data_IF_407078986102
#
_entry.id   IF_407078986102
#
_cell.length_a   1.000
_cell.length_b   1.000
_cell.length_c   1.000
_cell.angle_alpha   90.00
_cell.angle_beta   90.00
_cell.angle_gamma   90.00
#
_symmetry.space_group_name_H-M   'P 1'
#
loop_
_entity.id
_entity.type
_entity.pdbx_description
1 polymer ?
#
# COMPACT_ATOMS: atom_id res chain seq x y z
N UNK A 1 2.53 1.77 2.29
CA UNK A 1 2.42 3.09 0.89
C UNK A 1 1.25 2.70 0.39
N UNK A 2 0.57 2.37 -1.02
CA UNK A 2 -0.63 2.35 -1.53
C UNK A 2 -1.63 3.17 -1.02
N UNK A 3 -1.80 2.20 0.21
CA UNK A 3 -3.17 2.46 0.99
C UNK A 3 -3.24 4.27 1.37
N UNK A 4 -1.77 4.68 2.05
CA UNK A 4 -1.40 6.26 2.04
C UNK A 4 -1.35 7.33 0.88
N UNK A 5 -0.67 6.50 -0.12
CA UNK A 5 -0.94 7.46 -1.75
C UNK A 5 -2.26 7.47 -1.80
N UNK A 6 -3.02 6.57 -1.80
CA UNK A 6 -4.49 6.75 -2.20
C UNK A 6 -5.08 7.56 -0.53
N UNK A 7 -4.87 8.29 0.26
CA UNK A 7 -5.52 9.15 1.22
C UNK A 7 -5.81 10.52 0.35
N UNK A 8 -5.33 11.12 -0.50
CA UNK A 8 -6.09 12.60 -1.39
C UNK A 8 -6.82 11.83 -1.85
N UNK A 9 -7.24 11.01 -2.87
CA UNK A 9 -8.36 10.27 -3.64
C UNK A 9 -9.78 9.99 -2.78
N UNK A 10 -9.86 8.91 -1.53
CA UNK A 10 -10.31 8.84 -0.84
C UNK A 10 -11.12 10.19 -0.23
N UNK A 11 -10.14 10.93 0.39
CA UNK A 11 -10.32 12.60 1.08
C UNK A 11 -11.17 13.10 0.25
N UNK A 12 -10.89 12.89 -1.52
CA UNK A 12 -11.67 13.90 -2.82
C UNK A 12 -10.80 15.11 -2.48
N UNK A 13 -9.63 15.29 -2.11
CA UNK A 13 -8.98 16.10 -2.44
C UNK A 13 -8.02 15.99 -4.06
N UNK A 14 -7.80 15.11 -4.37
CA UNK A 14 -7.02 14.67 -5.76
C UNK A 14 -7.71 13.49 -6.12
N UNK A 15 -7.98 13.70 -8.19
CA UNK A 15 -8.33 13.35 -8.62
C UNK A 15 -7.80 12.20 -9.22
N UNK A 16 -6.63 12.03 -9.41
CA UNK A 16 -5.71 10.66 -9.80
C UNK A 16 -4.26 10.79 -8.41
N UNK A 17 -3.73 9.80 -9.06
CA UNK A 17 -2.40 9.30 -7.84
C UNK A 17 -1.16 10.51 -8.76
N UNK A 18 -1.36 10.84 -9.52
CA UNK A 18 -0.27 11.81 -9.77
C UNK A 18 -0.40 13.24 -9.40
N UNK A 19 -1.45 13.74 -9.16
CA UNK A 19 -2.09 15.07 -8.62
C UNK A 19 -2.34 14.83 -6.81
N UNK A 20 -2.06 13.70 -6.31
CA UNK A 20 -1.93 13.36 -5.05
C UNK A 20 -0.90 14.19 -4.02
N UNK A 21 -0.70 15.37 -3.96
CA UNK A 21 0.51 16.10 -3.22
C UNK A 21 1.04 15.93 -2.20
N UNK A 22 2.32 15.61 -1.65
CA UNK A 22 2.55 15.24 -0.10
C UNK A 22 2.65 13.91 -0.03
N UNK A 23 1.98 12.98 -0.98
CA UNK A 23 1.96 11.64 -1.40
C UNK A 23 3.66 10.96 -1.66
N UNK A 24 3.94 9.49 -1.52
CA UNK A 24 5.14 8.90 -1.81
C UNK A 24 5.30 8.26 -3.64
N UNK A 25 4.02 8.41 -3.90
CA UNK A 25 3.65 8.09 -5.54
C UNK A 25 4.18 9.34 -6.26
N UNK A 26 3.79 10.80 -5.75
CA UNK A 26 4.57 12.22 -6.08
C UNK A 26 5.81 11.72 -6.37
N UNK A 27 6.16 12.07 -5.33
CA UNK A 27 7.47 11.73 -5.08
C UNK A 27 8.10 10.86 -6.52
N UNK A 28 7.64 9.20 -6.18
CA UNK A 28 8.30 8.44 -7.54
C UNK A 28 7.84 8.89 -8.37
N UNK A 29 6.37 9.27 -9.19
CA UNK A 29 6.49 10.11 -10.10
C UNK A 29 7.37 10.94 -10.45
N UNK A 30 7.46 12.29 -9.98
CA UNK A 30 8.53 13.06 -10.45
C UNK A 30 10.07 13.01 -10.55
N UNK A 31 10.22 12.07 -9.62
CA UNK A 31 11.89 11.40 -9.73
C UNK A 31 11.90 10.49 -11.03
N UNK A 32 11.27 9.44 -11.51
CA UNK A 32 10.71 8.86 -12.43
C UNK A 32 11.13 9.86 -13.97
N UNK A 33 10.48 10.92 -13.97
CA UNK A 33 10.77 12.33 -15.36
C UNK A 33 12.09 12.26 -15.50
N UNK A 34 12.72 12.27 -14.30
CA UNK A 34 14.35 12.43 -14.15
C UNK A 34 14.93 10.81 -14.74
N UNK A 35 14.66 9.84 -14.50
CA UNK A 35 14.98 8.76 -15.05
C UNK A 35 15.82 8.34 -13.76
N UNK A 36 15.29 9.07 -12.34
CA UNK A 36 15.74 8.70 -10.94
C UNK A 36 14.78 7.95 -9.91
N UNK A 37 15.29 7.61 -8.86
CA UNK A 37 14.49 7.28 -7.76
C UNK A 37 14.85 8.44 -6.82
N UNK A 38 13.87 8.24 -6.15
CA UNK A 38 13.80 9.59 -4.81
C UNK A 38 14.88 8.99 -3.77
N UNK A 39 15.69 9.68 -3.04
CA UNK A 39 16.40 9.21 -2.08
C UNK A 39 16.18 9.66 -0.73
N UNK A 40 15.46 10.12 -0.30
CA UNK A 40 14.13 9.50 1.37
C UNK A 40 13.38 8.88 0.77
N UNK A 41 12.84 7.66 0.00
CA UNK A 41 12.40 6.70 -0.04
C UNK A 41 13.07 5.21 0.06
N UNK A 42 12.37 4.25 0.61
CA UNK A 42 13.33 3.12 -0.47
C UNK A 42 13.20 2.46 -1.60
N UNK A 43 14.12 2.48 -2.19
CA UNK A 43 14.60 2.48 -3.75
C UNK A 43 13.79 1.28 -4.55
N UNK A 44 13.22 0.90 -5.34
CA UNK A 44 13.06 -0.14 -5.86
C UNK A 44 13.74 -0.93 -7.00
N UNK A 45 14.09 -2.09 -6.29
CA UNK A 45 15.26 -2.82 -7.20
C UNK A 45 15.13 -4.13 -7.71
N UNK A 46 13.83 -3.96 -8.66
CA UNK A 46 13.61 -4.86 -9.57
C UNK A 46 12.80 -6.56 -8.94
N UNK A 47 12.94 -7.51 -9.76
CA UNK A 47 12.59 -8.88 -9.47
C UNK A 47 13.88 -9.46 -8.66
N UNK A 48 13.40 -10.30 -7.60
CA UNK A 48 14.37 -11.33 -6.65
C UNK A 48 15.33 -11.89 -7.56
N UNK A 49 16.41 -11.58 -7.00
CA UNK A 49 18.04 -12.41 -7.50
C UNK A 49 18.86 -12.60 -6.84
N UNK A 50 19.38 -13.64 -6.77
CA UNK A 50 20.74 -14.07 -5.90
C UNK A 50 21.53 -13.60 -5.11
N UNK A 51 21.47 -12.40 -5.91
CA UNK A 51 22.29 -11.04 -5.31
C UNK A 51 21.69 -9.59 -5.33
N UNK A 52 20.66 -9.64 -4.32
CA UNK A 52 19.94 -8.85 -4.44
C UNK A 52 20.36 -7.15 -3.69
N UNK A 53 20.40 -6.27 -4.26
CA UNK A 53 20.78 -5.13 -3.49
C UNK A 53 19.21 -4.46 -2.50
N UNK A 54 19.83 -3.82 -1.39
CA UNK A 54 18.83 -3.54 -0.49
C UNK A 54 17.58 -2.45 -1.53
N UNK A 55 16.33 -2.92 -1.01
CA UNK A 55 15.53 -2.03 -1.55
C UNK A 55 13.92 -3.26 -2.00
N UNK A 56 13.06 -2.67 -2.16
CA UNK A 56 11.79 -3.31 -3.07
C UNK A 56 11.97 -4.04 -3.53
N UNK A 57 11.28 -5.66 -3.83
CA UNK A 57 11.39 -6.52 -4.72
C UNK A 57 10.62 -6.12 -5.85
N UNK A 58 10.70 -5.11 -6.59
CA UNK A 58 9.50 -5.03 -7.93
C UNK A 58 9.53 -3.76 -8.11
N UNK A 59 9.29 -3.67 -9.89
CA UNK A 59 9.65 -2.13 -10.38
C UNK A 59 8.63 -1.35 -10.44
N UNK A 60 9.02 -0.22 -10.57
CA UNK A 60 8.40 0.84 -10.54
C UNK A 60 7.10 0.79 -11.06
N UNK A 61 7.30 0.53 -12.35
CA UNK A 61 5.88 0.50 -13.32
C UNK A 61 4.88 -0.28 -12.50
N UNK A 62 5.47 -1.92 -11.99
CA UNK A 62 4.38 -2.67 -11.51
C UNK A 62 3.82 -1.62 -10.18
N UNK A 63 4.35 -1.01 -9.45
CA UNK A 63 3.97 -0.04 -8.65
C UNK A 63 2.88 1.05 -8.37
N UNK A 64 3.01 1.45 -9.82
CA UNK A 64 2.85 2.66 -9.97
C UNK A 64 0.83 1.95 -10.88
N UNK A 65 0.91 1.10 -11.67
CA UNK A 65 -0.35 0.29 -12.29
C UNK A 65 -0.83 0.01 -11.47
N UNK A 66 -0.19 -0.93 -10.21
CA UNK A 66 -1.18 -1.33 -8.97
C UNK A 66 -1.77 -0.03 -8.37
N UNK A 67 -1.24 1.22 -7.81
CA UNK A 67 -1.78 2.54 -7.56
C UNK A 67 -3.17 2.65 -8.02
N UNK A 68 -2.57 3.07 -9.61
CA UNK A 68 -3.78 3.50 -10.71
C UNK A 68 -4.97 2.80 -10.78
N UNK A 69 -4.65 1.24 -10.53
CA UNK A 69 -6.12 0.30 -10.47
C UNK A 69 -6.28 0.54 -9.81
N UNK A 70 -5.85 0.51 -8.16
CA UNK A 70 -6.48 0.75 -7.11
C UNK A 70 -7.45 2.05 -6.64
N UNK A 71 -6.74 3.06 -6.88
CA UNK A 71 -6.82 4.39 -7.48
C UNK A 71 -8.76 4.57 -8.12
N UNK A 72 -8.63 4.07 -9.09
CA UNK A 72 -9.92 3.98 -10.34
C UNK A 72 -10.72 3.33 -9.54
N UNK A 73 -10.88 2.25 -8.91
CA UNK A 73 -11.93 1.29 -7.96
C UNK A 73 -12.32 1.85 -7.07
N UNK A 74 -11.26 2.85 -6.20
CA UNK A 74 -11.88 3.53 -5.61
C UNK A 74 -12.62 4.59 -5.60
N UNK A 75 -12.73 5.31 -7.18
CA UNK A 75 -13.65 6.34 -7.73
C UNK A 75 -14.51 5.45 -8.58
N UNK A 76 -15.72 4.91 -7.80
CA UNK A 76 -17.00 4.27 -8.22
C UNK A 76 -17.62 4.94 -9.17
N UNK A 77 -17.23 6.44 -9.65
CA UNK A 77 -17.53 7.10 -10.70
C UNK A 77 -16.66 6.70 -11.98
N UNK A 78 -15.70 5.79 -12.29
CA UNK A 78 -15.55 5.63 -14.01
C UNK A 78 -15.62 4.40 -13.96
N UNK A 79 -16.10 4.69 -15.55
CA UNK A 79 -16.05 3.61 -16.57
C UNK A 79 -14.99 2.45 -16.38
N UNK A 80 -14.99 1.19 -16.35
CA UNK A 80 -13.81 0.29 -16.89
C UNK A 80 -12.77 0.02 -15.32
N UNK A 81 -14.14 -0.84 -14.28
CA UNK A 81 -13.22 -1.29 -13.42
C UNK A 81 -12.05 -2.57 -14.00
N UNK A 82 -10.48 -2.45 -13.97
CA UNK A 82 -9.88 -3.29 -14.36
C UNK A 82 -10.28 -4.48 -13.18
N UNK A 83 -9.83 -5.81 -13.74
CA UNK A 83 -10.01 -6.91 -12.65
C UNK A 83 -8.67 -6.62 -11.55
N UNK A 84 -8.88 -6.14 -10.57
CA UNK A 84 -7.10 -6.55 -9.92
C UNK A 84 -6.81 -8.04 -9.70
N UNK A 85 -7.46 -8.61 -10.03
CA UNK A 85 -6.56 -10.34 -10.33
C UNK A 85 -6.03 -10.64 -11.55
N UNK A 86 -6.14 -9.63 -12.03
CA UNK A 86 -5.20 -9.54 -13.56
C UNK A 86 -4.00 -9.19 -13.06
N UNK A 87 -3.38 -8.60 -11.65
CA UNK A 87 -2.19 -7.70 -11.68
C UNK A 87 -1.32 -8.52 -11.58
N UNK A 88 -0.16 -8.88 -12.18
CA UNK A 88 0.84 -9.59 -12.48
C UNK A 88 1.78 -9.31 -10.85
N UNK A 89 1.66 -8.52 -10.36
CA UNK A 89 2.37 -8.06 -9.32
C UNK A 89 1.42 -8.77 -8.12
N UNK A 90 0.48 -8.90 -7.89
CA UNK A 90 -0.20 -9.43 -6.76
C UNK A 90 -0.20 -11.27 -6.56
N UNK A 91 -0.20 -11.35 -7.66
CA UNK A 91 0.44 -13.02 -8.01
C UNK A 91 1.37 -13.18 -8.05
N UNK A 92 2.70 -12.74 -7.90
CA UNK A 92 4.31 -12.38 -8.01
C UNK A 92 4.49 -12.48 -6.33
N UNK A 93 3.43 -11.79 -5.49
CA UNK A 93 3.49 -11.84 -3.90
C UNK A 93 2.80 -12.29 -3.45
N UNK A 94 2.05 -13.06 -4.42
CA UNK A 94 1.35 -14.06 -3.38
C UNK A 94 -0.05 -13.31 -2.77
N UNK A 95 -0.68 -12.26 -3.24
CA UNK A 95 -1.73 -11.69 -2.61
C UNK A 95 -3.12 -11.11 -3.33
N UNK A 96 -4.16 -12.07 -2.87
CA UNK A 96 -5.36 -12.26 -3.41
C UNK A 96 -5.56 -10.25 -3.27
N UNK A 97 -6.13 -10.60 -4.65
CA UNK A 97 -6.76 -9.12 -4.92
C UNK A 97 -7.94 -8.67 -4.47
N UNK A 98 -8.65 -9.29 -3.61
CA UNK A 98 -10.22 -9.09 -2.54
C UNK A 98 -9.19 -8.95 -1.37
N UNK A 99 -8.24 -9.06 -0.85
CA UNK A 99 -7.48 -8.81 0.33
C UNK A 99 -6.53 -7.72 -0.15
N UNK A 100 -6.29 -7.17 -0.73
CA UNK A 100 -5.24 -5.83 -1.83
C UNK A 100 -6.19 -4.97 -1.46
N UNK A 101 -7.95 -5.38 -2.36
CA UNK A 101 -8.81 -4.43 -2.23
C UNK A 101 -9.25 -3.93 -0.58
N UNK A 102 -9.62 -4.95 -0.30
CA UNK A 102 -9.57 -4.95 1.40
C UNK A 102 -8.67 -3.54 2.11
N UNK A 103 -7.37 -3.99 1.86
CA UNK A 103 -6.61 -3.42 2.79
C UNK A 103 -6.49 -1.89 1.96
N UNK A 104 -6.71 -1.74 0.70
CA UNK A 104 -6.05 -0.54 0.31
C UNK A 104 -7.63 0.51 0.30
N UNK A 105 -8.96 -0.15 0.86
CA UNK A 105 -9.80 0.62 0.97
C UNK A 105 -10.40 0.96 2.28
N UNK A 106 -10.30 -0.07 3.05
CA UNK A 106 -10.97 -0.50 4.72
C UNK A 106 -9.94 -1.00 6.15
N UNK A 107 -8.53 -0.60 5.35
CA UNK A 107 -8.16 -0.64 6.45
C UNK A 107 -8.28 0.30 7.68
N UNK A 108 -8.34 1.61 7.82
CA UNK A 108 -8.67 2.02 9.04
C UNK A 108 -10.20 1.90 9.81
N UNK A 109 -11.07 1.32 8.54
CA UNK A 109 -12.13 0.81 9.27
C UNK A 109 -12.41 -0.78 10.05
N UNK A 110 -11.30 -1.89 9.28
CA UNK A 110 -11.27 -3.38 9.90
C UNK A 110 -10.05 -3.17 10.97
N UNK A 111 -8.83 -2.38 11.12
CA UNK A 111 -7.59 -2.08 12.02
C UNK A 111 -7.79 -1.19 13.61
N UNK A 112 -7.78 -1.59 14.33
CA UNK A 112 -7.84 -0.25 15.70
C UNK A 112 -6.43 0.38 15.41
N UNK A 113 -6.25 0.52 16.77
CA UNK A 113 -5.02 1.88 17.09
C UNK A 113 -3.85 1.13 16.92
N UNK A 114 -3.88 -0.06 16.63
CA UNK A 114 -2.36 -0.73 16.95
C UNK A 114 -2.49 -2.16 15.74
N UNK A 115 -1.45 -1.91 14.52
CA UNK A 115 -1.99 -3.22 13.62
C UNK A 115 -0.45 -4.02 13.94
N UNK A 116 0.00 -4.77 13.90
CA UNK A 116 1.46 -6.11 13.70
C UNK A 116 0.89 -7.11 13.96
N UNK A 117 2.16 -8.33 13.97
CA UNK A 117 1.97 -9.72 14.37
C UNK A 117 1.37 -9.46 15.72
N UNK A 118 0.74 -10.64 16.49
CA UNK A 118 0.48 -10.54 17.97
C UNK A 118 1.38 -10.39 19.21
N UNK A 119 3.00 -10.88 18.35
CA UNK A 119 3.59 -11.21 19.71
C UNK A 119 4.38 -9.63 19.41
N UNK A 120 4.55 -8.59 18.31
CA UNK A 120 4.75 -7.37 18.06
C UNK A 120 3.57 -6.54 18.85
N UNK A 121 2.17 -6.67 18.90
CA UNK A 121 0.97 -5.77 19.43
C UNK A 121 1.61 -6.46 21.37
N UNK A 122 1.25 -7.54 21.84
CA UNK A 122 1.82 -7.71 23.17
C UNK A 122 3.15 -7.37 23.77
N UNK A 123 4.01 -7.60 23.07
CA UNK A 123 5.15 -6.54 23.38
C UNK A 123 5.03 -4.84 23.29
N UNK A 124 4.50 -4.40 22.77
CA UNK A 124 4.39 -3.06 22.66
C UNK A 124 3.48 -2.71 23.54
N UNK A 125 2.36 -2.87 24.11
CA UNK A 125 1.21 -3.17 25.01
C UNK A 125 2.04 -2.85 26.28
N UNK A 126 2.48 -3.84 26.82
CA UNK A 126 3.56 -4.24 27.82
C UNK A 126 5.05 -3.19 28.01
N UNK A 127 5.39 -2.99 26.87
CA UNK A 127 6.61 -1.78 27.12
C UNK A 127 5.68 -0.26 27.26
N UNK A 128 4.84 -0.11 26.53
CA UNK A 128 3.72 1.44 27.14
C UNK A 128 2.75 1.10 28.24
N UNK A 129 2.60 0.30 28.97
CA UNK A 129 1.89 0.15 30.09
C UNK A 129 0.54 0.06 29.50
N UNK A 130 0.25 -0.17 28.52
CA UNK A 130 -1.71 -0.25 28.03
C UNK A 130 -2.67 -1.04 28.75
N UNK A 131 -3.09 0.00 30.09
CA UNK A 131 -4.24 -0.97 30.92
C UNK A 131 -4.76 -1.35 30.22
N UNK A 132 -5.62 -1.36 28.67
CA UNK A 132 -6.62 -1.84 28.03
C UNK A 132 -5.58 -2.43 26.81
N UNK A 133 -5.97 -3.84 26.72
CA UNK A 133 -5.59 -4.47 25.52
C UNK A 133 -6.10 -4.29 24.63
N UNK A 134 -5.78 -3.86 22.98
CA UNK A 134 -6.52 -3.59 21.81
C UNK A 134 -7.80 -4.27 21.65
N UNK A 135 -8.82 -3.97 21.34
CA UNK A 135 -9.50 -5.00 20.92
C UNK A 135 -9.17 -5.97 19.92
N UNK A 136 -8.67 -7.62 20.02
CA UNK A 136 -8.24 -8.19 19.44
C UNK A 136 -9.85 -8.42 18.18
N UNK A 137 -10.14 -7.59 17.64
CA UNK A 137 -11.04 -7.84 16.09
C UNK A 137 -9.51 -8.78 15.49
N UNK A 138 -10.09 -10.13 15.38
CA UNK A 138 -9.20 -11.10 14.73
C UNK A 138 -10.05 -11.13 13.13
N UNK A 139 -9.52 -9.87 12.52
CA UNK A 139 -9.65 -9.23 11.17
C UNK A 139 -8.19 -9.67 10.58
N UNK A 140 -7.92 -10.89 10.23
CA UNK A 140 -6.64 -11.08 9.34
C UNK A 140 -7.06 -10.74 8.24
N UNK A 141 -5.91 -9.54 8.16
CA UNK A 141 -5.95 -8.28 6.79
C UNK A 141 -5.12 -9.22 5.43
N UNK A 142 -4.27 -9.96 5.67
CA UNK A 142 -3.00 -11.06 5.01
C UNK A 142 -3.95 -12.36 5.50
N UNK A 143 -4.38 -13.23 4.84
CA UNK A 143 -4.15 -14.91 4.68
C UNK A 143 -3.55 -15.60 3.90
#
# INVERSE_FOLDING_TARGET
MAYVDLNPLRAKISETPEASEFTSVKKRVVAAKHQKQPKLLYPFVCNPRENMPDGLPFELSDYLELVDITGRIIREDKRGSIDASLLPILQRLNISSENWLRIATEFGARTGTVVGAEQSIVHYCDSNKLNRKPRSSHNRLLA
#
